data_IF_313968673919
#
_entry.id   IF_313968673919
#
_cell.length_a   1.000
_cell.length_b   1.000
_cell.length_c   1.000
_cell.angle_alpha   90.00
_cell.angle_beta   90.00
_cell.angle_gamma   90.00
#
_symmetry.space_group_name_H-M   'P 1'
#
loop_
_entity.id
_entity.type
_entity.pdbx_description
1 polymer ?
#
# COMPACT_ATOMS: atom_id res chain seq x y z
N UNK A 1 0.53 -7.81 18.18
CA UNK A 1 1.66 -6.73 17.93
C UNK A 1 0.54 -5.69 16.66
N UNK A 2 0.34 -4.29 16.12
CA UNK A 2 -0.04 -3.79 15.42
C UNK A 2 0.57 -3.85 14.22
N UNK A 3 1.64 -4.58 13.23
CA UNK A 3 2.58 -4.02 12.42
C UNK A 3 1.82 -2.89 11.43
N UNK A 4 2.47 -1.68 11.52
CA UNK A 4 2.57 -0.64 10.02
C UNK A 4 3.07 -0.98 9.10
N UNK A 5 2.77 -0.39 8.06
CA UNK A 5 3.63 -0.35 6.74
C UNK A 5 3.32 0.92 6.26
N UNK A 6 4.48 1.62 5.52
CA UNK A 6 4.26 2.70 4.69
C UNK A 6 3.71 2.66 3.38
N UNK A 7 2.82 2.66 2.57
CA UNK A 7 2.49 2.49 1.49
C UNK A 7 2.15 3.50 0.54
N UNK A 8 2.69 3.59 0.01
CA UNK A 8 2.64 4.64 -1.27
C UNK A 8 1.60 3.88 -2.70
N UNK A 9 0.70 5.04 -3.39
CA UNK A 9 -0.11 4.56 -4.41
C UNK A 9 0.80 4.56 -6.02
N UNK A 10 0.68 3.68 -6.44
CA UNK A 10 1.12 3.78 -7.89
C UNK A 10 0.90 5.33 -8.23
N UNK A 11 1.90 5.76 -9.51
CA UNK A 11 1.68 6.85 -10.13
C UNK A 11 0.15 6.64 -10.96
N UNK A 12 -0.30 7.96 -11.04
CA UNK A 12 -1.70 7.52 -11.82
C UNK A 12 -2.65 6.92 -11.25
N UNK A 13 -2.63 6.29 -9.70
CA UNK A 13 -3.92 5.21 -9.26
C UNK A 13 -4.39 5.83 -8.00
N UNK A 14 -5.69 6.51 -7.96
CA UNK A 14 -6.25 6.54 -6.91
C UNK A 14 -6.42 5.31 -6.17
N UNK A 15 -5.76 5.44 -4.18
CA UNK A 15 -6.29 4.02 -3.58
C UNK A 15 -7.30 4.66 -2.33
N UNK A 16 -7.85 4.26 -2.01
CA UNK A 16 -9.17 4.68 -0.80
C UNK A 16 -8.62 3.96 0.17
N UNK A 17 -8.16 5.03 1.33
CA UNK A 17 -7.34 3.87 2.56
C UNK A 17 -9.21 3.80 3.57
N UNK A 18 -9.26 2.69 3.45
CA UNK A 18 -10.38 2.67 4.40
C UNK A 18 -10.80 2.80 5.81
N UNK A 19 -9.37 3.20 6.52
CA UNK A 19 -9.05 4.10 7.76
C UNK A 19 -9.31 4.73 8.05
N UNK A 20 -8.76 5.75 7.45
CA UNK A 20 -8.68 7.28 6.78
C UNK A 20 -10.24 7.69 6.10
N UNK A 21 -11.02 6.94 5.36
CA UNK A 21 -12.24 7.21 5.13
C UNK A 21 -11.67 8.10 3.87
N UNK A 22 -10.11 8.38 3.19
CA UNK A 22 -10.04 9.30 2.66
C UNK A 22 -9.18 8.78 1.06
N UNK A 23 -8.79 9.42 0.34
CA UNK A 23 -7.77 8.87 -0.31
C UNK A 23 -6.61 8.33 0.13
N UNK A 24 -5.64 8.00 -0.15
CA UNK A 24 -3.79 7.90 -0.36
C UNK A 24 -3.02 8.95 -0.65
N UNK A 25 -2.53 9.89 -0.01
CA UNK A 25 -1.72 10.97 -0.55
C UNK A 25 -0.65 10.08 -1.79
N UNK A 26 -0.13 11.10 -2.80
CA UNK A 26 1.17 10.44 -3.64
C UNK A 26 2.34 10.38 -2.64
N UNK A 27 2.15 10.98 -1.51
CA UNK A 27 3.55 10.81 -0.39
C UNK A 27 3.38 9.39 -0.04
N UNK A 28 2.74 9.16 -0.05
CA UNK A 28 1.98 7.65 0.78
C UNK A 28 2.01 8.31 2.43
N UNK A 29 1.25 7.03 2.80
CA UNK A 29 0.84 6.89 4.05
C UNK A 29 0.97 5.45 5.32
N UNK A 30 1.28 6.08 6.48
CA UNK A 30 1.53 4.66 7.14
C UNK A 30 0.43 4.50 7.47
N UNK A 31 0.18 2.97 7.55
CA UNK A 31 -1.01 2.58 7.39
C UNK A 31 -0.84 1.17 8.31
N UNK A 32 -1.66 0.92 8.67
CA UNK A 32 -1.83 -1.21 9.28
C UNK A 32 -1.68 -1.93 8.27
N UNK A 33 -0.68 -2.76 8.82
CA UNK A 33 -0.66 -4.03 7.59
C UNK A 33 -1.81 -4.97 8.10
N UNK A 34 -2.73 -4.56 7.08
CA UNK A 34 -3.97 -5.31 6.57
C UNK A 34 -4.12 -6.10 5.67
N UNK A 35 -5.11 -7.09 5.65
CA UNK A 35 -5.21 -8.01 4.57
C UNK A 35 -5.69 -7.48 3.20
N UNK A 36 -6.58 -5.63 3.68
CA UNK A 36 -6.55 -4.93 2.21
C UNK A 36 -5.41 -4.62 1.48
N UNK A 37 -4.12 -4.02 2.19
CA UNK A 37 -3.13 -3.15 2.04
C UNK A 37 -2.68 -4.22 1.56
N UNK A 38 -2.32 -5.73 1.92
CA UNK A 38 -1.31 -6.70 1.43
C UNK A 38 -2.18 -7.08 -0.05
N UNK A 39 -3.36 -6.89 -0.38
CA UNK A 39 -4.01 -7.02 -1.52
C UNK A 39 -3.70 -6.07 -2.43
N UNK A 40 -3.84 -4.67 -2.33
CA UNK A 40 -3.36 -3.67 -3.20
C UNK A 40 -1.43 -3.38 -3.54
N UNK A 41 -1.02 -4.02 -2.52
CA UNK A 41 0.43 -4.51 -2.66
C UNK A 41 0.57 -5.57 -3.89
N UNK A 42 0.01 -6.48 -3.65
CA UNK A 42 -0.39 -8.01 -4.84
C UNK A 42 -1.04 -7.27 -6.31
N UNK A 43 -1.38 -6.57 -6.13
CA UNK A 43 -2.88 -6.32 -7.56
C UNK A 43 -1.55 -4.84 -8.13
N UNK A 44 -0.69 -4.84 -7.56
CA UNK A 44 0.46 -3.53 -7.95
C UNK A 44 -0.19 -1.71 -7.94
N UNK A 45 -1.23 -1.84 -7.04
CA UNK A 45 -1.85 -0.05 -6.68
C UNK A 45 -1.29 0.26 -5.82
N UNK A 46 -0.71 -0.14 -4.71
CA UNK A 46 0.62 0.51 -4.02
C UNK A 46 1.82 -0.08 -3.94
N UNK A 47 2.91 0.91 -3.84
CA UNK A 47 3.90 -0.07 -3.14
C UNK A 47 4.45 0.63 -1.77
N UNK A 48 5.65 -0.54 -1.06
CA UNK A 48 6.58 0.37 0.04
C UNK A 48 7.23 1.05 0.18
N UNK A 49 7.36 2.21 1.01
CA UNK A 49 8.32 3.11 1.39
C UNK A 49 9.44 2.53 1.85
N UNK A 50 9.80 1.33 2.20
CA UNK A 50 10.90 1.13 3.41
C UNK A 50 10.73 -0.33 3.45
N UNK A 51 11.68 -0.80 2.65
CA UNK A 51 11.92 -2.04 2.01
C UNK A 51 11.55 -2.96 0.78
N UNK A 52 13.08 -3.35 0.42
CA UNK A 52 12.45 -3.44 -1.34
C UNK A 52 10.93 -5.12 -1.13
N UNK A 53 10.07 -4.97 -1.18
CA UNK A 53 9.11 -5.21 -1.21
C UNK A 53 9.78 -6.59 -2.65
N UNK A 54 9.95 -7.65 -2.49
CA UNK A 54 9.80 -8.83 -3.12
C UNK A 54 8.38 -8.36 -4.11
N UNK A 55 7.77 -7.72 -5.09
CA UNK A 55 7.28 -8.04 -6.38
C UNK A 55 7.98 -8.79 -6.84
N UNK A 56 7.84 -10.35 -6.96
CA UNK A 56 8.39 -11.33 -8.35
C UNK A 56 6.73 -12.40 -8.17
N UNK A 57 5.98 -11.73 -8.72
CA UNK A 57 5.03 -12.60 -9.29
C UNK A 57 4.84 -12.58 -10.32
N UNK A 58 5.86 -12.64 -11.33
CA UNK A 58 5.67 -13.32 -12.46
C UNK A 58 6.22 -14.47 -12.84
N UNK A 59 5.35 -15.43 -12.90
CA UNK A 59 5.21 -16.64 -13.64
C UNK A 59 3.89 -17.35 -13.76
#
# INVERSE_FOLDING_TARGET
>A
MSNRITVLPAEGRVVPDPEAGDLLPLEGREVLDSAWWRRRLADGDITLKTAPAKQKGAK
#
